data_IF_887587425610
#
_entry.id   IF_887587425610
#
_cell.length_a   1.000
_cell.length_b   1.000
_cell.length_c   1.000
_cell.angle_alpha   90.00
_cell.angle_beta   90.00
_cell.angle_gamma   90.00
#
_symmetry.space_group_name_H-M   'P 1'
#
loop_
_entity.id
_entity.type
_entity.pdbx_description
1 polymer ?
#
# COMPACT_ATOMS: atom_id res chain seq x y z
N UNK A 1 -29.75 -16.67 -8.45
CA UNK A 1 -28.88 -16.06 -8.96
C UNK A 1 -28.38 -16.81 -10.33
N UNK A 2 -28.68 -16.20 -11.50
CA UNK A 2 -27.94 -16.93 -12.26
C UNK A 2 -26.38 -16.66 -12.27
N UNK A 3 -26.17 -18.36 -12.37
CA UNK A 3 -24.65 -18.83 -12.17
C UNK A 3 -24.00 -17.43 -13.15
N UNK A 4 -23.80 -17.56 -14.11
CA UNK A 4 -23.06 -16.95 -15.12
C UNK A 4 -23.28 -15.44 -14.95
N UNK A 5 -24.36 -14.67 -14.00
CA UNK A 5 -23.81 -13.63 -13.78
C UNK A 5 -23.28 -13.21 -12.42
N UNK A 6 -23.11 -14.85 -11.52
CA UNK A 6 -22.20 -14.57 -10.35
C UNK A 6 -20.76 -15.37 -10.96
N UNK A 7 -20.74 -15.76 -11.65
CA UNK A 7 -19.05 -15.63 -12.20
C UNK A 7 -18.52 -14.72 -12.99
N UNK A 8 -19.14 -13.27 -13.26
CA UNK A 8 -18.95 -12.86 -13.79
C UNK A 8 -18.80 -11.70 -13.15
N UNK A 9 -19.29 -11.42 -11.30
CA UNK A 9 -19.50 -10.70 -10.30
C UNK A 9 -17.68 -10.80 -9.55
N UNK A 10 -17.88 -12.26 -9.39
CA UNK A 10 -16.51 -12.90 -9.66
C UNK A 10 -15.15 -12.45 -9.76
N UNK A 11 -15.60 -13.04 -10.98
CA UNK A 11 -13.63 -12.22 -12.07
C UNK A 11 -13.64 -10.60 -11.63
N UNK A 12 -15.06 -9.76 -11.80
CA UNK A 12 -14.89 -8.35 -11.45
C UNK A 12 -14.55 -8.53 -9.88
N UNK A 13 -14.68 -8.91 -8.94
CA UNK A 13 -13.92 -8.41 -7.52
C UNK A 13 -12.42 -9.27 -7.67
N UNK A 14 -12.42 -10.23 -8.04
CA UNK A 14 -10.76 -10.25 -7.96
C UNK A 14 -10.22 -9.54 -8.65
N UNK A 15 -10.40 -8.98 -10.28
CA UNK A 15 -9.84 -7.98 -10.66
C UNK A 15 -9.45 -6.76 -10.12
N UNK A 16 -10.41 -6.25 -9.42
CA UNK A 16 -10.26 -4.94 -8.54
C UNK A 16 -9.41 -5.58 -7.28
N UNK A 17 -9.20 -6.36 -6.23
CA UNK A 17 -8.91 -6.76 -5.20
C UNK A 17 -7.38 -6.86 -6.19
N UNK A 18 -6.90 -7.51 -7.10
CA UNK A 18 -5.43 -7.67 -8.22
C UNK A 18 -4.99 -5.89 -8.42
N UNK A 19 -6.09 -5.18 -8.56
CA UNK A 19 -6.10 -3.94 -9.10
C UNK A 19 -5.29 -3.36 -7.73
N UNK A 20 -5.68 -3.38 -6.45
CA UNK A 20 -6.34 -2.83 -5.37
C UNK A 20 -4.40 -2.52 -4.71
N UNK A 21 -4.42 -4.25 -4.71
CA UNK A 21 -2.95 -4.35 -4.37
C UNK A 21 -2.19 -4.08 -5.16
N UNK A 22 -1.97 -3.94 -6.25
CA UNK A 22 -0.96 -3.31 -7.29
C UNK A 22 -0.73 -2.21 -6.92
N UNK A 23 -1.68 -1.18 -6.70
CA UNK A 23 -1.42 -0.01 -6.19
C UNK A 23 -1.18 0.48 -4.91
N UNK A 24 -1.57 -0.38 -4.43
CA UNK A 24 -0.89 -0.25 -2.92
C UNK A 24 0.61 -0.58 -2.83
N UNK A 25 0.87 -1.38 -3.84
CA UNK A 25 2.44 -1.74 -3.87
C UNK A 25 3.23 -0.93 -4.34
N UNK A 26 2.85 -0.02 -5.48
CA UNK A 26 3.24 0.75 -6.53
C UNK A 26 3.92 1.99 -5.94
N UNK A 27 2.23 2.28 -4.66
CA UNK A 27 2.60 3.74 -4.13
C UNK A 27 3.91 3.23 -2.60
N UNK A 28 3.64 2.13 -1.81
CA UNK A 28 4.93 2.25 -1.00
C UNK A 28 6.13 1.98 -1.41
N UNK A 29 6.30 1.67 -2.81
CA UNK A 29 7.79 1.55 -3.52
C UNK A 29 8.07 2.51 -3.49
N UNK A 30 7.06 3.73 -4.31
CA UNK A 30 7.64 4.69 -4.91
C UNK A 30 7.82 6.11 -3.61
N UNK A 31 7.49 5.44 -2.32
CA UNK A 31 7.73 5.76 -0.85
C UNK A 31 9.24 5.61 -0.46
N UNK A 32 9.69 4.77 -0.39
CA UNK A 32 10.96 3.94 -0.66
C UNK A 32 11.49 4.36 -1.36
N UNK A 33 11.39 4.49 -2.74
CA UNK A 33 12.12 4.74 -3.30
C UNK A 33 13.11 5.85 -3.39
N UNK A 34 11.90 6.94 -2.69
CA UNK A 34 12.31 8.23 -2.34
C UNK A 34 13.25 8.38 -1.14
N UNK A 35 13.37 7.51 -0.13
CA UNK A 35 13.86 7.37 1.10
C UNK A 35 15.72 7.13 0.56
N UNK A 36 15.44 5.73 -0.78
CA UNK A 36 17.05 5.37 -1.09
C UNK A 36 17.40 6.41 -1.86
N UNK A 37 16.93 6.77 -2.90
CA UNK A 37 17.72 8.13 -3.46
C UNK A 37 18.56 9.09 -3.37
N UNK A 38 18.03 9.94 -2.06
CA UNK A 38 18.22 10.83 -0.86
C UNK A 38 19.51 10.43 -0.32
N UNK A 39 20.22 12.17 -0.62
CA UNK A 39 21.73 11.46 -0.27
C UNK A 39 21.98 11.68 1.41
N UNK A 40 21.62 10.69 1.82
CA UNK A 40 21.70 10.85 3.31
C UNK A 40 22.87 11.44 3.72
N UNK A 41 23.46 12.24 5.22
CA UNK A 41 24.35 13.00 5.15
C UNK A 41 25.36 11.87 6.49
N UNK A 42 24.13 11.27 6.79
CA UNK A 42 24.49 10.52 8.41
C UNK A 42 23.30 8.89 7.85
N UNK A 43 23.90 8.17 9.15
CA UNK A 43 22.44 6.93 9.30
C UNK A 43 21.42 7.49 10.37
N UNK A 44 22.11 8.55 11.24
CA UNK A 44 20.99 8.96 11.35
C UNK A 44 19.50 9.62 10.72
N UNK A 45 20.02 10.37 9.82
CA UNK A 45 19.25 11.07 9.40
C UNK A 45 18.64 9.73 8.25
N UNK A 46 18.98 8.82 7.66
CA UNK A 46 18.42 7.51 6.75
C UNK A 46 17.46 7.04 7.96
N UNK A 47 17.79 6.32 8.84
CA UNK A 47 17.31 6.21 10.59
C UNK A 47 15.68 6.85 10.46
N UNK A 48 15.88 8.21 10.57
CA UNK A 48 14.89 9.11 10.43
C UNK A 48 13.67 9.39 9.46
N UNK A 49 14.48 9.13 8.21
CA UNK A 49 13.38 8.90 7.21
C UNK A 49 12.25 7.77 7.20
N UNK A 50 13.29 6.51 7.53
CA UNK A 50 12.80 5.20 7.26
C UNK A 50 11.89 5.06 8.75
N UNK A 51 11.85 5.87 9.84
CA UNK A 51 10.95 5.94 10.76
C UNK A 51 9.87 7.03 10.72
N UNK A 52 9.78 8.01 9.70
CA UNK A 52 8.71 8.53 8.87
C UNK A 52 7.77 7.90 7.93
N UNK A 53 8.75 6.77 6.88
CA UNK A 53 8.13 6.09 6.23
C UNK A 53 7.28 5.18 6.89
N UNK A 54 7.81 4.38 8.35
CA UNK A 54 6.88 3.34 8.92
C UNK A 54 5.62 3.69 9.75
N UNK A 55 5.89 4.73 10.08
CA UNK A 55 4.68 5.36 11.04
C UNK A 55 3.55 5.83 10.00
N UNK A 56 4.35 5.94 8.68
CA UNK A 56 3.05 6.77 7.61
C UNK A 56 2.52 5.13 7.29
N UNK A 57 2.96 3.88 7.11
CA UNK A 57 2.30 2.78 6.90
C UNK A 57 1.24 2.26 8.34
N UNK A 58 1.92 2.65 9.37
CA UNK A 58 1.03 1.97 10.35
C UNK A 58 -0.22 2.84 11.09
N UNK A 59 0.21 4.23 10.52
CA UNK A 59 -1.15 5.06 10.23
C UNK A 59 -2.61 4.62 9.36
N UNK A 60 -1.58 4.35 8.35
CA UNK A 60 -2.80 3.55 7.35
C UNK A 60 -3.10 2.19 7.50
N UNK A 61 -2.58 1.21 8.09
CA UNK A 61 -3.18 -0.02 8.86
C UNK A 61 -4.26 0.46 10.06
N UNK A 62 -3.76 1.03 10.61
CA UNK A 62 -4.72 1.56 11.61
C UNK A 62 -6.21 2.61 11.06
N UNK A 63 -5.63 3.03 9.73
CA UNK A 63 -7.09 3.47 9.31
C UNK A 63 -8.05 2.29 8.49
N UNK A 64 -7.30 1.75 8.07
CA UNK A 64 -8.13 0.24 7.39
C UNK A 64 -8.82 -0.21 8.60
N UNK A 65 -8.05 -0.45 9.59
CA UNK A 65 -8.39 -1.62 10.60
C UNK A 65 -9.52 -0.47 11.34
N UNK A 66 -9.41 0.36 11.62
CA UNK A 66 -10.71 0.98 12.36
C UNK A 66 -11.96 1.43 11.58
N UNK A 67 -11.71 1.88 10.46
CA UNK A 67 -12.70 2.40 9.69
C UNK A 67 -13.39 1.30 8.73
N UNK A 68 -12.63 0.39 8.56
CA UNK A 68 -13.37 -0.79 8.05
C UNK A 68 -13.77 -0.37 6.58
N UNK A 69 -12.71 0.34 6.02
CA UNK A 69 -13.07 0.24 3.82
C UNK A 69 -12.58 -1.27 3.55
#
# INVERSE_FOLDING_TARGET
>A
MDPKLLESLKKKVQKELVNREREVLEYWLSELEKVYVRKHQSLAELRSELRLLLDRMKRRLEVIQTKGI
#
